data_IF_312540657333
#
_entry.id   IF_312540657333
#
_cell.length_a   1.000
_cell.length_b   1.000
_cell.length_c   1.000
_cell.angle_alpha   90.00
_cell.angle_beta   90.00
_cell.angle_gamma   90.00
#
_symmetry.space_group_name_H-M   'P 1'
#
loop_
_entity.id
_entity.type
_entity.pdbx_description
1 polymer ?
#
# COMPACT_ATOMS: atom_id res chain seq x y z
N UNK A 1 -2.65 32.30 -10.07
CA UNK A 1 -3.42 31.79 -11.08
C UNK A 1 -4.61 31.67 -10.83
N UNK A 2 -5.68 31.64 -11.08
CA UNK A 2 -6.96 31.23 -11.17
C UNK A 2 -7.36 30.01 -11.71
N UNK A 3 -7.55 28.61 -11.01
CA UNK A 3 -7.86 27.48 -11.33
C UNK A 3 -9.27 27.34 -12.10
N UNK A 4 -9.68 26.50 -13.01
CA UNK A 4 -11.20 26.20 -13.09
C UNK A 4 -11.25 25.08 -12.19
N UNK A 5 -13.05 25.05 -11.90
CA UNK A 5 -13.22 23.80 -11.47
C UNK A 5 -13.08 22.38 -11.82
N UNK A 6 -12.52 22.05 -13.40
CA UNK A 6 -12.61 21.07 -14.03
C UNK A 6 -11.19 20.56 -13.34
N UNK A 7 -9.92 21.49 -13.31
CA UNK A 7 -8.82 20.96 -13.72
C UNK A 7 -8.46 21.00 -11.54
N UNK A 8 -9.27 21.48 -10.86
CA UNK A 8 -9.13 21.32 -9.36
C UNK A 8 -9.87 20.05 -9.21
N UNK A 9 -10.92 19.32 -9.89
CA UNK A 9 -11.94 18.24 -10.22
C UNK A 9 -10.60 17.02 -10.23
N UNK A 10 -9.92 16.80 -11.03
CA UNK A 10 -8.46 16.54 -11.70
C UNK A 10 -7.34 16.12 -10.58
N UNK A 11 -7.25 17.49 -10.15
CA UNK A 11 -6.59 17.43 -9.05
C UNK A 11 -7.04 16.50 -7.93
N UNK A 12 -8.31 16.53 -7.66
CA UNK A 12 -9.13 15.94 -6.56
C UNK A 12 -9.18 14.48 -7.01
N UNK A 13 -9.17 13.91 -7.72
CA UNK A 13 -9.41 12.80 -8.26
C UNK A 13 -7.78 11.72 -8.51
N UNK A 14 -7.20 12.34 -8.94
CA UNK A 14 -5.61 12.06 -8.78
C UNK A 14 -5.29 11.91 -7.13
N UNK A 15 -5.50 12.81 -6.10
CA UNK A 15 -4.83 12.60 -5.15
C UNK A 15 -6.07 11.31 -4.22
N UNK A 16 -7.18 11.47 -4.74
CA UNK A 16 -7.94 10.66 -4.10
C UNK A 16 -7.83 8.56 -4.65
N UNK A 17 -6.84 9.12 -5.85
CA UNK A 17 -6.40 8.10 -6.26
C UNK A 17 -7.43 6.47 -6.21
N UNK A 18 -6.70 5.65 -5.33
CA UNK A 18 -7.23 4.48 -5.33
C UNK A 18 -8.52 4.31 -3.71
N UNK A 19 -8.64 5.26 -3.07
CA UNK A 19 -9.68 5.61 -2.39
C UNK A 19 -11.30 5.03 -3.13
N UNK A 20 -11.96 5.15 -2.66
CA UNK A 20 -13.55 4.57 -3.15
C UNK A 20 -13.81 5.91 -3.11
N UNK A 21 -15.06 6.40 -3.66
CA UNK A 21 -15.93 8.08 -4.11
C UNK A 21 -16.90 7.70 -3.04
N UNK A 22 -17.00 6.28 -2.70
CA UNK A 22 -18.38 6.74 -1.72
C UNK A 22 -17.98 7.24 -0.27
N UNK A 23 -16.44 6.11 -0.09
CA UNK A 23 -15.59 6.33 1.27
C UNK A 23 -15.50 7.52 1.40
N UNK A 24 -14.97 8.71 0.94
CA UNK A 24 -14.55 10.27 0.32
C UNK A 24 -16.40 10.66 1.06
N UNK A 25 -17.29 10.45 0.21
CA UNK A 25 -18.78 10.95 0.32
C UNK A 25 -19.32 10.27 2.17
N UNK A 26 -18.74 9.22 2.51
CA UNK A 26 -18.96 8.78 3.78
C UNK A 26 -18.18 9.72 5.13
N UNK A 27 -17.10 10.13 4.50
CA UNK A 27 -16.22 10.62 5.51
C UNK A 27 -16.86 12.15 5.54
N UNK A 28 -16.66 12.83 4.33
CA UNK A 28 -17.22 13.85 4.10
C UNK A 28 -18.72 14.21 5.09
N UNK A 29 -19.64 13.26 4.91
CA UNK A 29 -20.95 13.31 5.73
C UNK A 29 -20.92 13.13 6.80
N UNK A 30 -19.38 12.08 7.41
CA UNK A 30 -19.02 12.38 8.91
C UNK A 30 -18.18 13.33 9.51
N UNK A 31 -18.64 14.18 9.08
CA UNK A 31 -17.93 15.92 9.46
C UNK A 31 -19.11 16.75 8.94
N UNK A 32 -20.16 16.43 8.40
CA UNK A 32 -21.49 17.29 8.29
C UNK A 32 -21.39 17.72 7.06
N UNK A 33 -20.85 17.31 5.71
CA UNK A 33 -21.12 17.89 4.47
C UNK A 33 -22.12 17.02 4.11
N UNK A 34 -23.37 17.61 3.01
CA UNK A 34 -23.90 16.43 2.62
C UNK A 34 -23.42 15.70 1.02
N UNK A 35 -22.71 15.31 1.30
CA UNK A 35 -21.91 14.45 0.29
C UNK A 35 -22.07 12.99 0.06
N UNK A 36 -22.89 12.37 -1.50
CA UNK A 36 -23.01 11.82 -2.07
C UNK A 36 -21.86 11.16 -2.93
N UNK A 37 -21.61 9.57 -2.87
CA UNK A 37 -20.53 9.20 -4.31
C UNK A 37 -21.06 10.19 -5.23
N UNK A 38 -22.42 10.48 -5.61
CA UNK A 38 -22.56 11.87 -6.94
C UNK A 38 -21.94 13.10 -6.81
N UNK A 39 -21.96 13.71 -5.43
CA UNK A 39 -21.09 14.69 -5.06
C UNK A 39 -19.69 14.13 -5.39
N UNK A 40 -19.09 13.81 -4.89
CA UNK A 40 -17.61 13.68 -4.79
C UNK A 40 -17.29 12.93 -6.79
N UNK A 41 -18.08 12.98 -7.56
CA UNK A 41 -17.63 12.67 -8.91
C UNK A 41 -18.37 14.10 -9.70
N UNK A 42 -19.15 14.87 -9.66
CA UNK A 42 -19.27 15.88 -9.70
C UNK A 42 -18.29 17.04 -9.58
N UNK A 43 -17.82 16.51 -8.19
CA UNK A 43 -16.66 17.95 -7.67
C UNK A 43 -15.21 17.17 -8.86
N UNK A 44 -15.09 16.09 -9.01
CA UNK A 44 -14.07 15.05 -10.05
C UNK A 44 -14.34 15.56 -11.57
N UNK A 45 -15.08 16.00 -11.91
CA UNK A 45 -15.70 16.36 -13.64
C UNK A 45 -15.66 17.93 -13.44
N UNK A 46 -15.43 18.51 -12.44
CA UNK A 46 -16.38 20.07 -12.78
C UNK A 46 -17.57 20.38 -12.51
N UNK A 47 -18.31 19.41 -12.62
CA UNK A 47 -19.73 20.09 -12.72
C UNK A 47 -19.75 21.12 -11.73
N UNK A 48 -19.69 20.70 -10.60
CA UNK A 48 -19.45 21.15 -9.02
C UNK A 48 -18.59 21.88 -8.29
N UNK A 49 -18.18 23.32 -8.33
CA UNK A 49 -17.33 24.01 -7.97
C UNK A 49 -17.40 23.65 -6.18
N UNK A 50 -16.36 23.63 -5.76
CA UNK A 50 -15.65 23.08 -4.42
C UNK A 50 -15.49 24.04 -3.39
N UNK A 51 -16.17 24.28 -2.50
CA UNK A 51 -16.86 25.23 -1.25
C UNK A 51 -14.95 25.22 -0.46
N UNK A 52 -14.63 26.59 -0.45
CA UNK A 52 -13.01 26.27 0.87
C UNK A 52 -13.67 25.22 1.87
N UNK A 53 -14.61 25.39 2.20
CA UNK A 53 -14.78 24.67 3.44
C UNK A 53 -15.34 23.56 3.20
N UNK A 54 -15.23 22.93 2.33
CA UNK A 54 -15.42 21.91 1.66
C UNK A 54 -14.29 20.85 1.51
N UNK A 55 -13.16 22.23 0.65
CA UNK A 55 -12.28 21.69 0.10
C UNK A 55 -10.77 21.18 1.39
N UNK A 56 -11.09 22.28 2.79
CA UNK A 56 -10.06 22.27 3.78
C UNK A 56 -10.43 20.99 4.23
N UNK A 57 -11.94 20.13 4.95
CA UNK A 57 -11.94 18.81 5.02
C UNK A 57 -12.01 17.89 4.20
N UNK A 58 -12.12 18.00 2.88
CA UNK A 58 -11.29 17.09 1.91
C UNK A 58 -9.96 16.93 1.97
N UNK A 59 -9.08 17.78 1.53
CA UNK A 59 -8.04 18.13 1.99
C UNK A 59 -7.31 16.93 3.26
N UNK A 60 -7.73 17.13 4.72
CA UNK A 60 -7.34 16.44 5.79
C UNK A 60 -7.72 14.81 5.25
N UNK A 61 -9.11 14.60 4.50
CA UNK A 61 -9.59 13.32 4.63
C UNK A 61 -8.84 12.48 3.38
N UNK A 62 -8.21 13.08 2.75
CA UNK A 62 -7.20 13.04 1.79
C UNK A 62 -5.32 12.43 2.15
N UNK A 63 -5.57 13.00 3.45
CA UNK A 63 -3.99 13.22 3.99
C UNK A 63 -3.16 14.47 3.69
N UNK A 64 -3.68 15.75 2.84
CA UNK A 64 -3.01 16.40 1.84
C UNK A 64 -3.16 17.75 2.40
N UNK A 65 -2.60 19.15 2.03
CA UNK A 65 -2.93 20.49 2.24
C UNK A 65 -4.19 20.79 1.38
N UNK A 66 -4.78 21.91 1.45
CA UNK A 66 -5.58 22.65 0.91
C UNK A 66 -4.83 23.20 -0.10
N UNK A 67 -3.51 23.72 -0.46
CA UNK A 67 -2.94 24.04 -1.07
C UNK A 67 -2.35 22.85 -2.52
N UNK A 68 -2.52 21.75 -1.77
CA UNK A 68 -2.44 21.09 -3.11
C UNK A 68 -3.78 20.63 -3.76
N UNK A 69 -5.08 20.71 -3.59
CA UNK A 69 -5.98 20.53 -4.45
C UNK A 69 -6.06 22.02 -5.55
N UNK A 70 -5.14 23.14 -5.52
CA UNK A 70 -5.19 23.87 -5.97
C UNK A 70 -3.65 23.54 -7.06
N UNK A 71 -2.76 22.93 -7.01
CA UNK A 71 -1.69 22.33 -7.24
C UNK A 71 -1.91 21.88 -9.25
N UNK A 72 -1.11 22.34 -10.08
CA UNK A 72 -1.19 21.41 -11.48
C UNK A 72 -0.96 19.70 -10.81
N UNK A 73 -1.32 19.03 -11.57
CA UNK A 73 -1.58 17.62 -11.71
C UNK A 73 -1.09 17.03 -11.86
N UNK A 74 0.83 17.63 -12.49
CA UNK A 74 1.92 16.80 -11.87
C UNK A 74 2.48 16.51 -10.42
N UNK A 75 2.25 17.70 -9.94
CA UNK A 75 2.77 17.92 -7.86
C UNK A 75 1.82 17.37 -7.73
N UNK A 76 0.49 17.12 -7.75
CA UNK A 76 -0.45 16.30 -6.73
C UNK A 76 -0.72 15.31 -7.16
N UNK A 77 0.26 14.34 -8.31
CA UNK A 77 0.36 13.17 -8.54
C UNK A 77 2.50 12.77 -7.65
N UNK A 78 2.60 13.70 -7.47
CA UNK A 78 3.93 13.41 -7.18
C UNK A 78 3.78 13.14 -5.35
N UNK A 79 3.16 14.54 -4.80
CA UNK A 79 2.80 13.97 -3.57
C UNK A 79 2.12 12.74 -2.91
N UNK A 80 0.87 12.18 -4.13
CA UNK A 80 0.63 11.21 -3.41
C UNK A 80 0.99 10.00 -4.07
N UNK A 81 1.95 10.40 -4.94
CA UNK A 81 2.80 8.63 -4.47
C UNK A 81 4.16 9.20 -3.66
N UNK A 82 4.69 10.07 -2.94
CA UNK A 82 5.40 10.62 -1.99
C UNK A 82 4.52 9.48 -1.03
N UNK A 83 3.40 9.92 -0.34
CA UNK A 83 2.78 10.06 0.93
C UNK A 83 2.32 8.35 0.66
N UNK A 84 2.62 7.34 -0.64
CA UNK A 84 2.10 6.34 -0.80
C UNK A 84 3.35 5.56 -0.17
N UNK A 85 4.92 5.57 -0.97
CA UNK A 85 6.21 5.64 -0.21
C UNK A 85 6.25 5.59 1.12
N UNK A 86 5.66 6.73 2.27
CA UNK A 86 5.59 7.16 3.41
C UNK A 86 4.94 5.75 4.11
N UNK A 87 3.45 5.57 3.55
CA UNK A 87 3.05 4.53 4.54
C UNK A 87 3.26 3.00 4.17
N UNK A 88 4.04 3.08 3.14
CA UNK A 88 4.39 1.82 2.72
C UNK A 88 5.98 1.24 3.50
N UNK A 89 6.60 2.50 3.65
CA UNK A 89 8.31 2.33 4.48
C UNK A 89 7.48 2.44 5.99
N UNK A 90 6.39 3.11 6.32
CA UNK A 90 6.26 2.63 7.77
C UNK A 90 5.59 1.18 8.15
N UNK A 91 4.90 0.60 7.15
CA UNK A 91 4.28 -0.75 7.08
C UNK A 91 5.52 -1.81 7.14
N UNK A 92 6.34 -1.43 6.43
CA UNK A 92 7.49 -1.68 6.02
C UNK A 92 8.64 -1.96 7.52
N UNK A 93 8.73 -1.06 8.19
CA UNK A 93 9.43 -0.89 9.24
C UNK A 93 8.20 -1.72 10.83
N UNK A 94 7.25 -1.23 10.48
CA UNK A 94 6.67 -1.90 11.82
C UNK A 94 6.62 -4.00 11.42
N UNK A 95 6.43 -3.76 9.99
CA UNK A 95 6.70 -5.57 9.62
C UNK A 95 7.93 -5.90 10.58
N UNK A 96 9.47 -5.09 9.95
CA UNK A 96 10.82 -5.69 10.32
C UNK A 96 10.66 -5.85 11.63
N UNK A 97 9.96 -5.07 12.73
CA UNK A 97 10.08 -4.60 14.28
C UNK A 97 9.26 -6.18 14.75
N UNK A 98 8.03 -6.71 13.72
CA UNK A 98 7.26 -8.03 14.25
C UNK A 98 7.82 -8.74 13.73
N UNK A 99 8.36 -9.01 12.97
CA UNK A 99 9.53 -9.95 12.83
C UNK A 99 11.17 -10.17 13.76
N UNK A 100 11.98 -8.97 13.58
CA UNK A 100 13.02 -9.45 15.23
C UNK A 100 12.09 -9.82 15.92
N UNK A 101 10.97 -9.78 16.70
CA UNK A 101 10.63 -10.29 18.01
C UNK A 101 10.56 -11.68 17.86
N UNK A 102 9.89 -11.91 17.14
CA UNK A 102 9.74 -13.61 16.96
C UNK A 102 10.94 -13.96 17.12
N UNK A 103 12.21 -13.82 15.93
CA UNK A 103 13.10 -14.07 15.78
C UNK A 103 13.57 -13.93 16.99
N UNK A 104 14.22 -12.96 17.95
CA UNK A 104 14.15 -12.97 19.22
C UNK A 104 13.91 -14.51 20.28
N UNK A 105 12.50 -14.20 20.06
CA UNK A 105 11.83 -15.06 20.85
C UNK A 105 12.13 -16.99 20.52
N UNK A 106 12.11 -16.71 19.60
CA UNK A 106 12.58 -18.47 18.61
C UNK A 106 13.92 -18.69 19.08
N UNK A 107 14.85 -17.80 18.86
CA UNK A 107 16.03 -18.14 19.52
C UNK A 107 16.81 -18.30 20.91
N UNK A 108 15.56 -17.43 22.08
CA UNK A 108 15.31 -17.55 22.97
C UNK A 108 14.83 -19.10 23.54
N UNK A 109 13.75 -19.25 23.22
CA UNK A 109 13.39 -20.86 22.70
C UNK A 109 14.17 -21.80 22.37
N UNK A 110 14.92 -22.18 20.99
CA UNK A 110 16.66 -22.88 21.05
C UNK A 110 17.22 -23.04 22.13
N UNK A 111 17.41 -21.31 22.47
CA UNK A 111 18.58 -21.92 23.56
C UNK A 111 17.97 -22.71 25.39
N UNK A 112 16.66 -22.60 25.36
CA UNK A 112 16.23 -23.33 26.80
C UNK A 112 16.06 -24.71 25.62
N UNK A 113 16.07 -25.00 25.10
CA UNK A 113 15.79 -27.12 24.70
C UNK A 113 17.12 -26.81 24.59
N UNK A 114 18.37 -26.37 24.02
CA UNK A 114 19.80 -26.95 23.78
C UNK A 114 20.11 -26.82 25.17
N UNK A 115 19.60 -25.98 26.27
CA UNK A 115 20.78 -26.21 27.57
C UNK A 115 19.54 -27.59 28.35
N UNK A 116 18.41 -28.20 27.67
CA UNK A 116 18.23 -29.40 28.13
C UNK A 116 19.05 -30.46 27.83
N UNK A 117 19.20 -30.33 26.66
CA UNK A 117 19.95 -31.82 25.48
C UNK A 117 21.37 -31.58 26.25
N UNK A 118 21.46 -33.43 26.17
CA UNK A 118 23.06 -33.80 26.20
C UNK A 118 24.01 -33.42 24.78
N UNK A 119 25.01 -33.89 24.90
CA UNK A 119 26.30 -33.59 23.83
C UNK A 119 26.04 -34.13 22.47
N UNK A 120 25.77 -35.61 22.72
CA UNK A 120 25.43 -36.71 21.40
C UNK A 120 23.70 -36.14 20.69
N UNK A 121 22.85 -35.43 21.92
CA UNK A 121 21.94 -34.87 21.28
C UNK A 121 21.94 -34.02 20.31
N UNK A 122 22.93 -33.01 20.63
CA UNK A 122 23.71 -31.56 20.16
C UNK A 122 24.03 -31.53 19.04
N UNK A 123 24.81 -32.75 18.80
CA UNK A 123 25.61 -33.39 17.31
C UNK A 123 24.43 -33.71 16.74
N UNK A 124 23.62 -34.22 16.89
CA UNK A 124 22.13 -34.81 15.94
C UNK A 124 21.17 -33.99 15.45
N UNK A 125 21.73 -32.35 15.16
CA UNK A 125 20.86 -30.92 15.29
C UNK A 125 21.14 -29.92 14.42
N UNK A 126 22.66 -30.62 13.78
CA UNK A 126 23.18 -28.99 13.46
C UNK A 126 22.91 -29.07 11.65
N UNK A 127 23.10 -27.93 11.33
CA UNK A 127 22.64 -27.50 9.87
C UNK A 127 21.73 -26.20 9.51
N UNK A 128 20.34 -26.52 9.61
CA UNK A 128 19.66 -24.33 9.31
C UNK A 128 19.94 -23.73 10.47
N UNK A 129 20.73 -23.63 11.79
CA UNK A 129 20.02 -23.07 13.05
C UNK A 129 21.01 -22.03 12.98
N UNK A 130 22.39 -22.31 12.05
CA UNK A 130 23.90 -21.16 11.40
C UNK A 130 23.32 -20.02 10.46
N UNK A 131 22.33 -19.83 10.05
CA UNK A 131 22.01 -18.72 9.22
C UNK A 131 21.74 -17.31 10.13
N UNK A 132 23.03 -16.06 9.68
CA UNK A 132 22.82 -15.11 10.46
C UNK A 132 22.06 -14.83 9.83
N UNK A 133 20.91 -13.90 9.98
CA UNK A 133 19.66 -13.02 9.76
C UNK A 133 20.13 -11.73 8.72
N UNK A 134 21.14 -11.43 9.65
CA UNK A 134 21.83 -10.01 8.91
C UNK A 134 22.66 -10.44 7.64
N UNK A 135 23.37 -11.75 7.30
CA UNK A 135 23.81 -11.92 6.36
C UNK A 135 22.48 -12.05 4.75
N UNK A 136 21.80 -12.63 5.25
CA UNK A 136 20.31 -12.97 4.50
C UNK A 136 19.57 -12.21 4.21
N UNK A 137 19.81 -10.68 5.25
CA UNK A 137 18.73 -9.11 4.82
C UNK A 137 20.26 -8.55 4.41
N UNK A 138 21.49 -8.68 4.16
CA UNK A 138 22.63 -8.44 3.24
C UNK A 138 22.15 -8.62 1.90
N UNK A 139 22.08 -10.06 1.75
CA UNK A 139 22.21 -10.55 0.52
C UNK A 139 21.19 -9.89 -0.52
N UNK A 140 20.11 -10.10 0.42
CA UNK A 140 18.46 -9.46 -0.29
C UNK A 140 18.49 -7.82 -0.77
N UNK A 141 19.30 -7.63 0.53
CA UNK A 141 19.29 -5.50 0.03
C UNK A 141 20.49 -5.75 -1.47
N UNK A 142 21.58 -6.17 -1.36
CA UNK A 142 22.20 -6.00 -2.28
C UNK A 142 21.25 -6.53 -3.97
N UNK A 143 20.62 -7.37 -4.05
CA UNK A 143 19.70 -7.71 -5.30
C UNK A 143 18.73 -6.96 -5.78
N UNK A 144 17.96 -6.08 -4.29
CA UNK A 144 17.25 -5.40 -3.77
C UNK A 144 17.91 -3.70 -4.96
N UNK A 145 18.92 -3.81 -4.66
CA UNK A 145 19.66 -1.95 -5.02
C UNK A 145 19.87 -2.73 -6.49
N UNK A 146 20.52 -3.96 -6.93
CA UNK A 146 20.71 -3.62 -8.44
C UNK A 146 19.42 -3.63 -9.31
N UNK A 147 18.10 -4.23 -8.47
CA UNK A 147 17.20 -4.35 -9.49
C UNK A 147 16.65 -2.49 -9.75
N UNK A 148 16.93 -1.65 -8.37
CA UNK A 148 16.43 -0.52 -8.56
C UNK A 148 16.90 0.23 -9.10
N UNK A 149 18.39 0.02 -9.78
CA UNK A 149 19.49 0.65 -10.21
C UNK A 149 19.15 0.52 -11.77
N UNK A 150 18.92 -0.77 -12.31
CA UNK A 150 18.77 -1.33 -13.03
C UNK A 150 17.12 -0.97 -14.25
N UNK A 151 16.18 -0.70 -13.30
CA UNK A 151 15.24 0.23 -13.26
C UNK A 151 15.29 1.48 -13.66
N UNK A 152 16.07 2.35 -12.75
CA UNK A 152 16.38 3.57 -13.18
C UNK A 152 17.50 3.63 -14.57
N UNK A 153 18.07 3.08 -14.95
CA UNK A 153 18.86 3.05 -15.80
C UNK A 153 17.87 2.82 -17.80
N UNK A 154 16.98 1.83 -17.53
CA UNK A 154 15.92 1.60 -18.11
C UNK A 154 14.77 2.92 -18.10
N UNK A 155 14.68 3.32 -17.48
CA UNK A 155 13.58 4.72 -17.12
C UNK A 155 14.34 5.45 -18.07
N UNK A 156 15.79 5.81 -17.90
CA UNK A 156 16.62 7.22 -18.62
C UNK A 156 16.49 6.82 -20.03
N UNK A 157 16.67 5.69 -20.72
CA UNK A 157 16.58 4.89 -22.22
C UNK A 157 15.13 4.56 -22.53
N UNK A 158 14.03 5.39 -21.72
CA UNK A 158 12.98 4.55 -22.58
C UNK A 158 11.52 5.60 -21.68
N UNK A 159 11.34 6.83 -21.71
CA UNK A 159 10.42 7.56 -21.21
C UNK A 159 9.16 7.41 -21.97
N UNK A 160 8.84 6.56 -21.76
CA UNK A 160 7.08 6.55 -22.28
C UNK A 160 6.22 5.40 -21.77
N UNK A 161 5.03 5.25 -21.31
CA UNK A 161 4.25 4.28 -20.69
C UNK A 161 4.39 3.05 -19.81
N UNK A 162 4.28 2.51 -18.94
CA UNK A 162 4.33 1.82 -17.42
C UNK A 162 4.95 2.25 -16.30
N UNK A 163 4.35 2.95 -15.41
CA UNK A 163 4.80 2.69 -14.28
C UNK A 163 3.22 2.56 -13.67
N UNK A 164 2.74 0.61 -13.89
CA UNK A 164 1.88 0.36 -13.01
C UNK A 164 2.80 -0.66 -11.88
N UNK A 165 2.07 -0.36 -11.02
CA UNK A 165 2.51 -1.00 -9.58
C UNK A 165 1.98 -1.74 -9.34
N UNK A 166 2.30 -3.28 -9.08
CA UNK A 166 1.49 -4.59 -9.16
C UNK A 166 0.67 -3.99 -7.81
N UNK A 167 -0.64 -4.56 -7.61
CA UNK A 167 -1.12 -5.06 -6.55
C UNK A 167 -0.62 -6.40 -5.26
N UNK A 168 -0.54 -5.63 -4.35
CA UNK A 168 -0.04 -6.70 -3.56
C UNK A 168 -0.09 -8.04 -3.57
N UNK A 169 0.61 -9.35 -3.36
CA UNK A 169 0.19 -10.75 -2.98
C UNK A 169 -0.49 -10.82 -1.46
N UNK A 170 -1.77 -9.97 -1.70
CA UNK A 170 -2.52 -11.12 0.21
C UNK A 170 -2.26 -12.25 -0.21
N UNK A 171 -1.83 -13.15 1.21
CA UNK A 171 -1.98 -14.60 1.31
C UNK A 171 -4.08 -14.96 1.84
N UNK A 172 -3.96 -15.46 0.82
CA UNK A 172 -5.54 -16.78 1.45
C UNK A 172 -6.34 -16.57 2.74
N UNK A 173 -7.32 -16.79 2.25
CA UNK A 173 -8.58 -17.61 3.21
C UNK A 173 -10.05 -17.62 1.75
N UNK A 174 -10.45 -19.08 1.52
CA UNK A 174 -10.48 -20.31 2.50
C UNK A 174 -11.57 -21.19 1.68
N UNK A 175 -11.14 -22.71 1.85
CA UNK A 175 -11.82 -23.59 0.94
C UNK A 175 -13.27 -23.57 0.67
N UNK A 176 -13.92 -23.39 -1.05
CA UNK A 176 -15.29 -24.36 -0.37
C UNK A 176 -15.42 -25.46 -1.68
N UNK A 177 -15.52 -26.47 -1.09
CA UNK A 177 -15.83 -27.76 -1.67
C UNK A 177 -17.57 -27.31 -1.99
N UNK A 178 -18.31 -28.02 -2.91
CA UNK A 178 -19.59 -27.96 -3.34
C UNK A 178 -19.66 -26.66 -4.32
N UNK A 179 -20.19 -26.98 -5.87
CA UNK A 179 -21.13 -27.92 -6.47
C UNK A 179 -20.66 -28.27 -7.72
N UNK A 180 -21.46 -29.34 -8.13
CA UNK A 180 -21.40 -29.64 -9.56
C UNK A 180 -23.17 -30.02 -9.79
N UNK A 181 -23.15 -29.13 -11.06
CA UNK A 181 -24.49 -28.69 -11.42
C UNK A 181 -24.63 -29.95 -12.66
N UNK A 182 -25.14 -30.08 -13.79
CA UNK A 182 -26.50 -30.81 -13.45
C UNK A 182 -26.87 -31.91 -14.43
N UNK A 183 -27.44 -32.97 -14.02
CA UNK A 183 -28.14 -34.00 -14.73
C UNK A 183 -29.88 -33.79 -14.76
N UNK A 184 -29.98 -33.42 -16.11
CA UNK A 184 -31.58 -34.02 -16.57
C UNK A 184 -31.69 -34.93 -16.51
N UNK A 185 -33.36 -34.82 -16.94
CA UNK A 185 -34.71 -35.43 -16.88
C UNK A 185 -35.84 -34.38 -16.69
N UNK A 186 -37.31 -34.66 -17.07
CA UNK A 186 -37.70 -34.98 -18.45
C UNK A 186 -39.15 -34.29 -18.04
N UNK A 187 -39.51 -34.34 -19.43
CA UNK A 187 -41.24 -33.99 -19.83
C UNK A 187 -41.91 -33.04 -19.29
#
# INVERSE_FOLDING_TARGET
MTKSDQEIGEVVAVLRGAVPQRDIAERMTNRGFKWTQGTVSSVEKGERSLKLTEGAVLAEILGTDVQSLIADEEAARLERDFRAGQTALTDARQEIQRATRKFIAAQGYLRRIRSSLSEDELALLDGDLRADPVEIAAREKERSQDAILGSDQMINDGMAEYITVPPRLGRRLRPKSLEGTPERRLL
#
